data_IF_751096860792
#
_entry.id   IF_751096860792
#
_cell.length_a   1.000
_cell.length_b   1.000
_cell.length_c   1.000
_cell.angle_alpha   90.00
_cell.angle_beta   90.00
_cell.angle_gamma   90.00
#
_symmetry.space_group_name_H-M   'P 1'
#
loop_
_entity.id
_entity.type
_entity.pdbx_description
1 polymer ?
#
# COMPACT_ATOMS: atom_id res chain seq x y z
N UNK A 1 16.48 -13.00 -25.87
CA UNK A 1 15.57 -12.64 -25.38
C UNK A 1 15.60 -12.84 -23.74
N UNK A 2 15.88 -11.96 -23.34
CA UNK A 2 15.73 -11.92 -21.39
C UNK A 2 14.43 -11.99 -20.87
N UNK A 3 14.26 -13.07 -20.78
CA UNK A 3 13.24 -13.62 -19.90
C UNK A 3 12.65 -12.28 -18.75
N UNK A 4 11.53 -12.01 -19.09
CA UNK A 4 10.73 -10.98 -18.45
C UNK A 4 10.71 -11.88 -17.12
N UNK A 5 11.43 -11.28 -15.93
CA UNK A 5 11.01 -11.89 -14.70
C UNK A 5 10.36 -10.38 -13.99
N UNK A 6 8.80 -11.12 -13.63
CA UNK A 6 8.37 -10.15 -12.48
C UNK A 6 8.66 -9.69 -11.88
N UNK A 7 8.51 -8.20 -10.89
CA UNK A 7 8.95 -8.38 -9.40
C UNK A 7 7.67 -7.32 -8.80
N UNK A 8 7.71 -8.28 -7.54
CA UNK A 8 6.84 -6.99 -6.59
C UNK A 8 7.07 -6.78 -5.40
N UNK A 9 7.07 -5.24 -5.10
CA UNK A 9 7.37 -4.73 -4.26
C UNK A 9 6.90 -4.67 -3.08
N UNK A 10 7.00 -5.53 -1.43
CA UNK A 10 6.46 -5.64 -0.33
C UNK A 10 6.37 -4.03 0.60
N UNK A 11 5.49 -3.51 0.70
CA UNK A 11 6.13 -2.10 1.11
C UNK A 11 5.02 -1.47 2.28
N UNK A 12 5.46 -0.65 3.47
CA UNK A 12 4.00 0.24 4.10
C UNK A 12 3.43 1.54 3.64
N UNK A 13 3.87 1.91 1.97
CA UNK A 13 3.75 2.47 1.35
C UNK A 13 3.78 4.36 2.08
N UNK A 14 4.83 4.31 2.58
CA UNK A 14 5.54 5.24 3.20
C UNK A 14 6.91 6.11 2.35
N UNK A 15 6.54 5.91 1.67
CA UNK A 15 7.84 6.43 0.93
C UNK A 15 7.53 7.94 -0.18
N UNK A 16 6.41 8.33 0.09
CA UNK A 16 6.01 9.55 -0.25
C UNK A 16 6.61 10.59 1.15
N UNK A 17 6.42 9.95 2.32
CA UNK A 17 6.60 11.08 3.65
C UNK A 17 8.45 10.83 3.69
N UNK A 18 9.14 9.48 3.39
CA UNK A 18 10.47 9.34 3.32
C UNK A 18 10.99 10.22 2.17
N UNK A 19 10.28 10.13 1.17
CA UNK A 19 11.02 10.62 0.35
C UNK A 19 10.30 12.28 -0.57
N UNK A 20 9.74 13.21 0.36
CA UNK A 20 8.56 14.02 -0.30
C UNK A 20 9.05 14.91 -1.73
N UNK A 21 10.30 14.88 -2.31
CA UNK A 21 10.79 15.87 -3.35
C UNK A 21 10.80 14.62 -4.39
N UNK A 22 10.21 13.40 -4.32
CA UNK A 22 10.61 12.39 -5.27
C UNK A 22 9.02 12.10 -6.12
N UNK A 23 9.22 12.18 -6.91
CA UNK A 23 7.85 11.25 -7.85
C UNK A 23 8.23 9.19 -7.65
N UNK A 24 8.01 8.92 -6.16
CA UNK A 24 8.51 7.62 -6.02
C UNK A 24 7.46 6.77 -7.21
N UNK A 25 6.50 6.97 -7.19
CA UNK A 25 5.47 5.71 -8.21
C UNK A 25 6.23 5.91 -9.55
N UNK A 26 6.76 6.96 -10.12
CA UNK A 26 7.64 6.84 -11.56
C UNK A 26 8.81 6.16 -11.29
N UNK A 27 9.67 6.71 -10.05
CA UNK A 27 11.04 5.85 -9.48
C UNK A 27 10.95 4.34 -9.67
N UNK A 28 9.61 4.21 -9.25
CA UNK A 28 9.39 2.58 -8.97
C UNK A 28 9.01 1.96 -10.28
N UNK A 29 8.73 2.38 -11.47
CA UNK A 29 8.02 1.78 -12.72
C UNK A 29 9.83 2.32 -13.62
N UNK A 30 10.56 3.42 -13.42
CA UNK A 30 12.12 3.15 -14.12
C UNK A 30 12.50 1.76 -13.39
N UNK A 31 12.69 1.78 -12.58
CA UNK A 31 13.21 0.77 -11.37
C UNK A 31 13.22 -0.48 -11.98
N UNK A 32 12.09 -0.84 -12.83
CA UNK A 32 11.57 -2.08 -13.40
C UNK A 32 10.19 -2.70 -12.21
N UNK A 33 9.77 -1.75 -11.13
CA UNK A 33 8.82 -2.71 -10.64
C UNK A 33 7.86 -2.91 -11.06
N UNK A 34 7.22 -4.03 -11.24
CA UNK A 34 5.37 -4.59 -12.29
C UNK A 34 4.50 -4.59 -11.11
N UNK A 35 4.70 -4.36 -9.93
CA UNK A 35 3.84 -4.72 -8.55
C UNK A 35 4.15 -4.25 -7.14
N UNK A 36 2.93 -3.70 -6.70
CA UNK A 36 3.19 -3.53 -4.84
C UNK A 36 2.41 -4.47 -4.29
N UNK A 37 2.89 -4.60 -3.21
CA UNK A 37 1.91 -5.21 -2.11
C UNK A 37 1.92 -4.45 -1.00
N UNK A 38 0.97 -3.52 -0.51
CA UNK A 38 1.24 -2.60 0.23
C UNK A 38 0.42 -3.02 1.47
N UNK A 39 0.81 -2.82 2.84
CA UNK A 39 0.08 -3.33 4.27
C UNK A 39 -0.36 -1.92 4.81
N UNK A 40 -1.59 -2.14 4.47
CA UNK A 40 -2.44 -1.06 5.31
C UNK A 40 -3.41 -2.11 6.53
N UNK A 41 -2.66 -2.00 7.28
CA UNK A 41 -3.03 -2.49 9.10
C UNK A 41 -4.18 -1.18 9.70
N UNK A 42 -4.90 -0.97 9.24
CA UNK A 42 -6.26 -0.19 9.83
C UNK A 42 -7.03 -0.13 8.57
N UNK A 43 -8.12 0.14 9.44
CA UNK A 43 -9.87 0.49 8.45
C UNK A 43 -9.87 1.79 8.80
N UNK A 44 -9.22 2.33 9.28
CA UNK A 44 -9.20 4.48 9.75
C UNK A 44 -8.10 4.81 10.27
N UNK A 45 -7.75 5.69 10.48
CA UNK A 45 -6.51 6.11 10.54
C UNK A 45 -6.40 6.38 12.30
N UNK A 46 -7.33 6.22 13.24
CA UNK A 46 -6.80 5.73 14.72
C UNK A 46 -6.59 4.11 15.15
N UNK A 47 -7.08 3.23 14.05
CA UNK A 47 -6.88 1.75 14.40
C UNK A 47 -5.47 1.92 13.42
N UNK A 48 -5.03 2.33 12.31
CA UNK A 48 -3.73 2.57 11.93
C UNK A 48 -2.73 3.03 13.27
N UNK A 49 -3.04 4.24 13.46
CA UNK A 49 -2.00 4.73 14.44
C UNK A 49 -1.81 3.98 15.50
N UNK A 50 -2.95 3.24 15.78
CA UNK A 50 -2.74 2.16 17.39
C UNK A 50 -1.75 0.76 16.73
N UNK A 51 -2.45 0.10 15.37
CA UNK A 51 -1.50 -1.17 15.57
C UNK A 51 0.01 -0.83 14.83
N UNK A 52 0.09 0.04 13.47
CA UNK A 52 1.15 0.31 13.19
C UNK A 52 2.33 1.19 14.19
N UNK A 53 1.65 2.39 14.60
CA UNK A 53 2.18 3.51 15.70
C UNK A 53 3.53 4.02 14.96
N UNK A 54 2.63 5.07 13.74
CA UNK A 54 3.84 5.54 12.88
C UNK A 54 4.66 6.29 13.41
N UNK A 55 5.72 6.36 12.51
CA UNK A 55 7.13 7.37 13.13
C UNK A 55 6.48 9.41 12.36
N UNK A 56 5.99 8.93 11.79
CA UNK A 56 5.21 10.14 10.44
C UNK A 56 3.71 10.48 10.93
N UNK A 57 3.63 11.90 11.08
CA UNK A 57 2.26 12.24 11.17
C UNK A 57 1.22 12.35 10.06
N UNK A 58 0.24 11.86 9.70
CA UNK A 58 0.06 11.73 8.32
C UNK A 58 -0.44 10.29 7.53
N UNK A 59 0.28 9.52 8.09
CA UNK A 59 1.12 8.21 7.46
C UNK A 59 0.10 7.10 7.05
N UNK A 60 -0.96 7.36 7.57
CA UNK A 60 -2.61 6.65 7.18
C UNK A 60 -2.90 7.62 5.39
N UNK A 61 -3.07 8.62 5.88
CA UNK A 61 -3.71 9.63 5.06
C UNK A 61 -2.55 9.02 3.77
N UNK A 62 -0.63 9.34 3.35
CA UNK A 62 0.35 8.77 3.00
C UNK A 62 0.10 7.48 2.20
N UNK A 63 -0.71 6.62 3.06
CA UNK A 63 -0.39 5.21 2.38
C UNK A 63 -1.43 4.81 1.69
N UNK A 64 -2.70 5.40 1.61
CA UNK A 64 -3.97 5.59 0.76
C UNK A 64 -3.38 6.65 -0.51
N UNK A 65 -2.82 7.41 -0.07
CA UNK A 65 -2.37 8.34 -1.53
C UNK A 65 -1.86 7.66 -2.30
N UNK A 66 -0.16 6.74 -1.68
CA UNK A 66 0.39 5.42 -2.05
C UNK A 66 -0.47 5.00 -2.77
N UNK A 67 -1.58 4.23 -2.06
CA UNK A 67 -2.21 3.30 -3.11
C UNK A 67 -3.04 3.60 -4.45
N UNK A 68 -3.46 4.40 -3.62
CA UNK A 68 -4.18 5.43 -5.14
C UNK A 68 -3.22 5.48 -6.53
N UNK A 69 -2.38 6.28 -6.31
CA UNK A 69 -1.10 6.88 -7.20
C UNK A 69 -0.75 5.65 -7.73
N UNK A 70 -0.10 4.86 -7.02
CA UNK A 70 0.01 3.08 -8.04
C UNK A 70 -0.82 2.77 -8.55
N UNK A 71 -2.01 2.27 -8.41
CA UNK A 71 -2.63 2.02 -9.10
C UNK A 71 -3.02 3.06 -10.48
N UNK A 72 -3.06 4.47 -10.35
CA UNK A 72 -3.26 5.17 -11.50
C UNK A 72 -2.11 5.48 -12.06
N UNK A 73 -0.71 4.97 -12.11
CA UNK A 73 0.05 4.85 -12.71
C UNK A 73 0.29 3.48 -13.30
N UNK A 74 -0.67 2.59 -13.29
CA UNK A 74 -0.81 1.32 -13.74
C UNK A 74 0.33 0.18 -13.00
N UNK A 75 0.69 0.26 -12.34
CA UNK A 75 1.51 -0.78 -11.13
C UNK A 75 0.07 -1.75 -10.87
N UNK A 76 0.50 -3.17 -11.01
CA UNK A 76 -0.46 -4.08 -9.75
C UNK A 76 -0.45 -3.56 -8.62
N UNK A 77 -1.69 -3.56 -8.00
CA UNK A 77 -1.37 -2.82 -6.35
C UNK A 77 -2.27 -4.08 -5.46
N UNK A 78 -1.52 -4.72 -4.90
CA UNK A 78 -2.05 -5.76 -3.93
C UNK A 78 -2.05 -5.04 -2.48
N UNK A 79 -3.47 -4.79 -1.75
CA UNK A 79 -3.63 -4.26 -0.41
C UNK A 79 -3.58 -5.58 0.25
N UNK A 80 -2.94 -5.43 0.95
CA UNK A 80 -3.27 -6.60 2.71
C UNK A 80 -2.94 -5.92 4.39
N UNK A 81 -3.57 -6.76 4.77
CA UNK A 81 -3.85 -6.80 5.92
C UNK A 81 -3.63 -7.73 7.36
N UNK A 82 -3.04 -7.52 8.71
CA UNK A 82 -2.55 -8.60 9.39
C UNK A 82 -4.47 -8.96 9.69
N UNK A 83 -4.60 -10.17 10.50
CA UNK A 83 -6.24 -11.18 10.71
C UNK A 83 -5.62 -10.67 12.52
N UNK A 84 -6.16 -9.70 12.78
CA UNK A 84 -6.51 -9.24 14.39
C UNK A 84 -7.83 -8.33 15.00
N UNK A 85 -8.11 -8.53 15.97
CA UNK A 85 -9.31 -7.89 16.59
C UNK A 85 -10.00 -6.88 16.14
N UNK A 86 -8.39 -5.92 16.31
CA UNK A 86 -8.60 -4.26 16.29
C UNK A 86 -8.36 -4.22 14.50
N UNK A 87 -8.85 -4.83 13.63
CA UNK A 87 -8.61 -4.62 11.94
C UNK A 87 -9.86 -5.42 11.61
N UNK A 88 -11.05 -3.97 10.96
CA UNK A 88 -12.00 -4.75 10.48
C UNK A 88 -11.57 -5.09 8.41
N UNK A 89 -10.80 -5.86 8.45
CA UNK A 89 -10.82 -6.36 7.25
C UNK A 89 -12.41 -5.69 6.00
N UNK A 90 -13.34 -5.84 6.32
CA UNK A 90 -14.02 -5.82 5.90
C UNK A 90 -14.37 -4.26 5.34
N UNK A 91 -14.05 -3.69 6.16
CA UNK A 91 -14.10 -1.75 6.24
C UNK A 91 -12.69 -1.02 5.47
N UNK A 92 -11.39 -2.44 5.09
CA UNK A 92 -10.35 -2.04 4.21
C UNK A 92 -10.74 -2.60 2.78
N UNK A 93 -11.87 -3.75 3.18
CA UNK A 93 -12.11 -4.01 1.73
C UNK A 93 -12.63 -2.65 1.04
N UNK A 94 -13.89 -2.35 1.66
CA UNK A 94 -15.12 -1.14 0.75
C UNK A 94 -14.00 -0.28 0.61
N UNK A 95 -13.04 0.25 1.64
CA UNK A 95 -12.21 1.20 0.98
C UNK A 95 -11.51 1.58 0.08
N UNK A 96 -11.04 0.00 -0.30
CA UNK A 96 -9.73 0.17 -1.27
C UNK A 96 -10.57 -0.82 -2.25
N UNK A 97 -11.76 -1.47 -2.30
CA UNK A 97 -12.59 -1.87 -3.33
C UNK A 97 -12.68 -1.51 -4.91
N UNK A 98 -12.46 -0.12 -4.63
CA UNK A 98 -12.38 0.45 -6.12
C UNK A 98 -11.08 0.35 -6.78
N UNK A 99 -10.27 0.13 -6.16
CA UNK A 99 -8.46 0.15 -6.58
C UNK A 99 -7.81 -1.79 -6.70
N UNK A 100 -8.47 -3.08 -5.89
CA UNK A 100 -8.30 -4.11 -6.77
C UNK A 100 -9.22 -5.18 -6.16
N UNK A 101 -9.05 -6.90 -6.52
CA UNK A 101 -9.84 -7.84 -5.27
C UNK A 101 -9.54 -7.35 -3.87
N UNK A 102 -10.10 -8.55 -3.51
CA UNK A 102 -10.12 -9.00 -1.98
C UNK A 102 -9.19 -8.55 -1.84
N UNK A 103 -8.47 -8.07 -0.16
CA UNK A 103 -7.29 -8.03 0.49
C UNK A 103 -6.93 -9.68 0.62
N UNK A 104 -6.03 -9.90 0.73
CA UNK A 104 -5.82 -11.37 1.03
C UNK A 104 -4.76 -10.70 2.82
N UNK A 105 -5.52 -12.01 3.78
CA UNK A 105 -5.16 -11.92 5.19
C UNK A 105 -3.79 -12.34 5.08
N UNK A 106 -2.92 -11.76 5.45
CA UNK A 106 -1.27 -11.69 6.24
C UNK A 106 -1.84 -12.62 7.38
N UNK A 107 -1.33 -13.98 8.12
CA UNK A 107 -1.17 -15.21 9.09
C UNK A 107 0.30 -14.14 10.03
#
# INVERSE_FOLDING_TARGET
>A
MIPFLRVRLDTNGHAFLINPNRDVIKDLKEAGIDAVSVSLNGHDEETYNRVCKPAFKDAYKSVIEFIRKAKNESLDVEVTAVEIPEIDISKIWDLTSKFNPKPKPKR
#
